data_IF_362938664590
#
_entry.id   IF_362938664590
#
_cell.length_a   1.000
_cell.length_b   1.000
_cell.length_c   1.000
_cell.angle_alpha   90.00
_cell.angle_beta   90.00
_cell.angle_gamma   90.00
#
_symmetry.space_group_name_H-M   'P 1'
#
loop_
_entity.id
_entity.type
_entity.pdbx_description
1 polymer ?
#
# COMPACT_ATOMS: atom_id res chain seq x y z
N UNK A 1 -8.22 6.04 -7.25
CA UNK A 1 -8.38 4.52 -7.16
C UNK A 1 -8.71 3.97 -6.19
N UNK A 2 -9.58 2.34 -5.71
CA UNK A 2 -9.48 1.75 -4.99
C UNK A 2 -8.42 1.39 -4.14
N UNK A 3 -7.31 1.70 -3.18
CA UNK A 3 -6.20 0.63 -2.74
C UNK A 3 -7.13 -0.55 -1.65
N UNK A 4 -7.10 -2.03 -2.40
CA UNK A 4 -7.50 -2.72 -2.07
C UNK A 4 -6.67 -3.18 -0.45
N UNK A 5 -5.84 -3.09 -0.40
CA UNK A 5 -5.28 -3.58 1.03
C UNK A 5 -5.08 -2.29 1.83
N UNK A 6 -5.85 -1.25 1.93
CA UNK A 6 -5.74 -0.13 2.94
C UNK A 6 -7.70 -0.23 3.16
N UNK A 7 -8.04 -0.75 4.51
CA UNK A 7 -8.99 -0.72 5.42
C UNK A 7 -9.86 0.49 4.70
N UNK A 8 -9.14 1.46 4.98
CA UNK A 8 -9.34 3.00 4.79
C UNK A 8 -9.37 3.34 3.21
N UNK A 9 -10.71 3.74 2.44
CA UNK A 9 -10.31 4.34 1.52
C UNK A 9 -9.18 5.41 1.60
N UNK A 10 -8.35 5.67 0.27
CA UNK A 10 -7.80 7.08 -0.18
C UNK A 10 -8.35 8.19 0.26
N UNK A 11 -9.46 8.23 -0.45
CA UNK A 11 -10.25 9.78 -0.31
C UNK A 11 -10.47 10.18 1.88
N UNK A 12 -10.78 8.97 2.54
CA UNK A 12 -10.89 9.27 3.89
C UNK A 12 -9.81 9.32 5.01
N UNK A 13 -8.66 9.10 4.32
CA UNK A 13 -7.42 9.19 4.89
C UNK A 13 -7.34 10.86 4.56
N UNK A 14 -7.45 11.15 3.18
CA UNK A 14 -7.42 12.26 3.34
C UNK A 14 -7.82 13.78 3.83
N UNK A 15 -9.39 12.98 3.94
CA UNK A 15 -9.95 13.89 4.74
C UNK A 15 -9.91 14.60 6.30
N UNK A 16 -9.06 13.35 6.65
CA UNK A 16 -9.16 13.16 8.26
C UNK A 16 -7.45 13.84 8.63
N UNK A 17 -7.20 14.32 9.39
CA UNK A 17 -6.04 15.08 9.52
C UNK A 17 -6.09 14.59 10.74
N UNK A 18 -6.41 13.49 11.60
CA UNK A 18 -5.80 12.75 12.30
C UNK A 18 -4.49 11.55 12.06
N UNK A 19 -5.04 11.05 10.92
CA UNK A 19 -4.49 9.99 10.15
C UNK A 19 -2.61 10.79 10.23
N UNK A 20 -2.30 11.99 9.66
CA UNK A 20 -1.50 13.06 9.11
C UNK A 20 -0.87 13.24 10.64
N UNK A 21 -1.27 13.44 11.43
CA UNK A 21 -0.54 13.50 12.80
C UNK A 21 -0.13 12.16 13.10
N UNK A 22 -0.09 11.21 12.96
CA UNK A 22 0.21 9.63 13.25
C UNK A 22 0.93 9.24 12.74
N UNK A 23 1.11 9.50 11.28
CA UNK A 23 2.35 9.54 10.29
C UNK A 23 3.48 10.77 10.53
N UNK A 24 3.41 11.53 10.78
CA UNK A 24 4.69 12.62 10.61
C UNK A 24 5.87 12.40 11.41
N UNK A 25 5.64 11.95 12.56
CA UNK A 25 7.10 11.32 12.93
C UNK A 25 7.65 10.37 11.89
N UNK A 26 7.11 9.49 11.45
CA UNK A 26 7.78 8.39 10.51
C UNK A 26 7.89 8.81 8.83
N UNK A 27 7.56 10.53 8.63
CA UNK A 27 7.84 11.03 6.93
C UNK A 27 9.41 10.77 6.73
N UNK A 28 10.40 10.71 7.75
CA UNK A 28 11.84 10.70 7.52
C UNK A 28 12.64 9.51 6.88
N UNK A 29 11.80 8.41 7.59
CA UNK A 29 11.83 6.78 7.64
C UNK A 29 11.72 6.65 6.11
N UNK A 30 10.44 6.94 5.27
CA UNK A 30 9.87 6.78 4.25
C UNK A 30 9.86 8.15 3.00
N UNK A 31 11.03 8.59 2.71
CA UNK A 31 11.30 9.54 1.77
C UNK A 31 10.96 9.45 0.59
N UNK A 32 10.83 8.13 -0.16
CA UNK A 32 10.53 7.67 -1.26
C UNK A 32 8.89 7.64 -1.71
N UNK A 33 8.33 7.40 -0.26
CA UNK A 33 6.82 7.10 -0.54
C UNK A 33 6.14 7.89 -1.04
N UNK A 34 6.21 9.17 -1.06
CA UNK A 34 5.47 10.40 -1.78
C UNK A 34 5.65 10.19 -3.27
N UNK A 35 6.93 10.04 -3.80
CA UNK A 35 7.35 9.12 -5.25
C UNK A 35 6.36 7.99 -5.50
N UNK A 36 6.34 7.07 -4.09
CA UNK A 36 5.58 6.20 -5.35
C UNK A 36 4.25 6.22 -5.29
N UNK A 37 3.70 7.04 -4.22
CA UNK A 37 2.45 7.65 -4.25
C UNK A 37 1.70 8.27 -5.90
N UNK A 38 3.14 8.84 -6.25
CA UNK A 38 2.66 9.83 -7.34
C UNK A 38 2.62 9.30 -8.57
N UNK A 39 3.43 8.51 -8.57
CA UNK A 39 3.79 7.77 -9.46
C UNK A 39 2.49 6.33 -9.75
N UNK A 40 1.30 6.06 -8.56
CA UNK A 40 0.54 5.31 -8.61
C UNK A 40 -0.61 5.69 -8.62
N UNK A 41 -0.51 7.37 -9.17
CA UNK A 41 -1.84 8.07 -9.49
C UNK A 41 -2.68 8.14 -7.80
N UNK A 42 -2.05 8.30 -6.89
CA UNK A 42 -2.40 8.20 -5.65
C UNK A 42 -2.40 9.65 -4.73
N UNK A 43 -3.33 10.86 -5.16
CA UNK A 43 -3.41 11.78 -4.63
C UNK A 43 -3.61 12.12 -2.87
N UNK A 44 -2.46 11.52 -2.49
CA UNK A 44 -2.62 11.72 -1.06
C UNK A 44 -1.05 11.92 -0.07
N UNK A 45 -0.91 12.95 0.48
CA UNK A 45 0.28 13.30 0.84
C UNK A 45 0.88 11.46 1.91
N UNK A 46 1.75 11.64 1.82
CA UNK A 46 2.39 10.18 2.21
C UNK A 46 2.67 10.45 3.87
N UNK A 47 2.41 11.19 4.68
CA UNK A 47 2.08 11.11 6.11
C UNK A 47 0.36 10.76 6.74
N UNK A 48 0.19 11.17 5.62
CA UNK A 48 -1.53 10.43 5.71
C UNK A 48 -1.65 9.11 5.48
N UNK A 49 -0.54 8.80 4.42
CA UNK A 49 -0.85 7.33 4.04
C UNK A 49 -0.32 6.50 4.94
N UNK A 50 0.94 6.83 5.27
CA UNK A 50 1.61 6.28 6.56
C UNK A 50 0.63 6.19 7.77
N UNK A 51 0.22 7.24 8.59
CA UNK A 51 -1.06 7.24 9.01
C UNK A 51 -2.21 5.72 9.28
N UNK A 52 -2.69 6.10 7.69
CA UNK A 52 -3.47 4.98 7.69
C UNK A 52 -3.45 3.19 7.47
N UNK A 53 -1.92 3.54 7.15
CA UNK A 53 -1.20 2.23 7.04
C UNK A 53 -0.82 1.50 8.75
N UNK A 54 -0.83 2.64 9.46
CA UNK A 54 -0.21 2.08 10.80
C UNK A 54 -1.85 2.03 11.56
N UNK A 55 -2.54 2.21 10.70
CA UNK A 55 -4.18 2.14 11.34
C UNK A 55 -4.69 0.64 11.17
N UNK A 56 -4.28 0.89 9.83
CA UNK A 56 -4.87 -0.66 9.17
C UNK A 56 -4.22 -1.91 10.12
N UNK A 57 -3.00 -1.97 10.01
CA UNK A 57 -2.33 -2.67 10.26
C UNK A 57 -2.43 -3.14 12.05
N UNK A 58 -2.75 -1.91 12.46
CA UNK A 58 -3.00 -2.06 13.71
C UNK A 58 -4.37 -3.13 14.31
N UNK A 59 -5.41 -2.69 13.15
CA UNK A 59 -6.94 -3.54 13.32
C UNK A 59 -6.20 -4.82 13.04
N UNK A 60 -5.63 -5.48 12.14
CA UNK A 60 -5.32 -6.54 11.44
C UNK A 60 -4.33 -7.38 12.53
N UNK A 61 -3.71 -6.88 13.73
CA UNK A 61 -2.96 -7.32 14.47
C UNK A 61 -3.92 -7.77 15.56
N UNK A 62 -4.78 -6.75 16.05
CA UNK A 62 -5.91 -6.95 17.04
C UNK A 62 -6.90 -7.97 17.00
N UNK A 63 -7.30 -7.74 15.38
CA UNK A 63 -8.18 -9.00 14.86
C UNK A 63 -7.45 -10.36 15.04
N UNK A 64 -6.51 -10.60 14.38
CA UNK A 64 -5.08 -11.86 14.71
C UNK A 64 -5.10 -11.90 16.11
N UNK A 65 -4.54 -11.44 16.84
CA UNK A 65 -4.53 -11.21 18.09
C UNK A 65 -5.63 -11.68 19.14
N UNK A 66 -6.80 -11.29 18.42
CA UNK A 66 -8.00 -12.03 19.63
C UNK A 66 -8.15 -13.28 19.03
N UNK A 67 -7.96 -13.30 18.11
CA UNK A 67 -8.20 -14.89 17.29
C UNK A 67 -7.12 -15.83 17.90
N UNK A 68 -6.12 -15.91 17.84
CA UNK A 68 -4.85 -15.74 18.64
C UNK A 68 -5.01 -16.46 20.12
N UNK A 69 -5.54 -15.19 21.00
CA UNK A 69 -5.98 -15.08 22.47
C UNK A 69 -6.76 -16.83 22.87
N UNK A 70 -7.65 -16.57 21.69
CA UNK A 70 -9.16 -17.15 21.75
C UNK A 70 -8.31 -18.98 22.08
N UNK A 71 -7.81 -18.80 20.36
CA UNK A 71 -7.02 -20.01 20.22
C UNK A 71 -6.18 -21.00 21.96
N UNK A 72 -5.47 -19.81 22.02
CA UNK A 72 -4.75 -20.16 23.29
C UNK A 72 -5.73 -20.73 24.20
N UNK A 73 -6.67 -19.50 25.04
CA UNK A 73 -7.22 -19.70 25.67
C UNK A 73 -8.22 -21.32 25.86
N UNK A 74 -8.38 -21.98 24.93
CA UNK A 74 -9.30 -23.39 24.80
C UNK A 74 -8.30 -24.37 25.02
N UNK A 75 -6.88 -24.43 24.23
CA UNK A 75 -6.24 -25.22 24.15
C UNK A 75 -4.84 -25.68 25.57
N UNK A 76 -4.33 -24.22 25.71
CA UNK A 76 -3.18 -23.81 26.44
C UNK A 76 -3.49 -22.62 27.17
N UNK A 77 -4.08 -22.77 28.43
CA UNK A 77 -4.63 -20.95 28.99
C UNK A 77 -3.04 -20.65 29.77
N UNK A 78 -2.08 -21.46 30.39
CA UNK A 78 -1.08 -20.68 30.42
C UNK A 78 -0.34 -19.29 29.07
N UNK A 79 -0.59 -19.57 28.08
CA UNK A 79 -0.15 -19.01 27.11
C UNK A 79 -0.74 -18.05 26.33
N UNK A 80 -2.04 -18.15 26.87
CA UNK A 80 -2.87 -16.58 26.58
C UNK A 80 -2.32 -14.77 26.19
N UNK A 81 -1.18 -14.79 27.52
CA UNK A 81 -0.07 -13.80 27.21
C UNK A 81 0.74 -13.64 25.51
N UNK A 82 1.41 -15.28 25.35
CA UNK A 82 1.97 -15.52 24.62
C UNK A 82 0.93 -15.08 22.73
N UNK A 83 -0.29 -14.97 22.85
CA UNK A 83 -1.31 -14.46 22.15
C UNK A 83 -0.63 -13.15 21.81
N UNK A 84 -1.18 -12.46 22.44
CA UNK A 84 -0.57 -10.83 22.93
C UNK A 84 0.72 -10.25 22.12
N UNK A 85 1.97 -11.03 22.21
CA UNK A 85 3.25 -11.00 21.77
C UNK A 85 3.15 -11.59 20.20
N UNK A 86 2.57 -13.08 20.26
CA UNK A 86 2.29 -13.23 18.78
C UNK A 86 1.87 -12.36 17.55
N UNK A 87 0.42 -11.32 18.47
CA UNK A 87 -0.12 -10.40 17.53
C UNK A 87 1.10 -9.37 16.66
N UNK A 88 2.16 -9.22 17.45
CA UNK A 88 3.29 -7.83 17.08
C UNK A 88 3.63 -8.27 15.28
N UNK A 89 3.39 -10.08 15.60
CA UNK A 89 3.84 -10.35 13.92
C UNK A 89 3.16 -9.88 12.78
N UNK A 90 1.68 -10.32 12.61
CA UNK A 90 1.06 -9.60 11.74
C UNK A 90 0.76 -8.05 11.81
N UNK A 91 1.36 -7.67 12.60
CA UNK A 91 1.17 -5.83 12.95
C UNK A 91 2.23 -5.99 11.98
N UNK A 92 3.54 -6.10 12.10
CA UNK A 92 5.17 -5.97 10.97
C UNK A 92 4.64 -6.23 9.65
N UNK A 93 4.16 -7.68 9.51
CA UNK A 93 3.62 -8.10 8.24
C UNK A 93 2.73 -7.03 7.24
N UNK A 94 1.80 -7.29 7.77
CA UNK A 94 0.98 -6.10 7.30
C UNK A 94 1.68 -4.76 7.25
N UNK A 95 1.91 -4.39 8.32
CA UNK A 95 2.28 -2.58 8.28
C UNK A 95 3.52 -2.53 6.58
N UNK A 96 4.63 -3.28 6.67
CA UNK A 96 5.14 -3.34 5.61
C UNK A 96 4.87 -3.54 4.47
N UNK A 97 3.53 -4.74 4.49
CA UNK A 97 2.68 -5.02 2.72
C UNK A 97 2.13 -3.69 2.73
N UNK A 98 1.48 -2.88 3.47
CA UNK A 98 0.53 -1.39 3.11
C UNK A 98 1.74 -0.48 2.65
N UNK A 99 3.31 -0.33 3.37
CA UNK A 99 4.57 0.65 2.54
C UNK A 99 4.95 0.05 1.70
N UNK A 100 5.07 -1.07 1.36
CA UNK A 100 5.24 -1.35 -0.42
C UNK A 100 4.37 -1.37 -1.20
N UNK A 101 3.36 -1.57 -1.02
CA UNK A 101 1.66 -1.54 -1.62
C UNK A 101 2.00 -0.31 -2.89
N UNK A 102 2.17 0.84 -2.45
CA UNK A 102 2.13 1.72 -3.71
C UNK A 102 3.46 1.71 -4.62
N UNK A 103 4.71 1.55 -4.38
CA UNK A 103 5.84 1.01 -4.94
C UNK A 103 5.27 -0.30 -5.70
N UNK A 104 4.72 -1.26 -5.65
CA UNK A 104 4.42 -2.77 -6.48
C UNK A 104 3.40 -1.68 -7.39
N UNK A 105 2.20 -1.29 -7.02
CA UNK A 105 1.54 -0.59 -8.04
C UNK A 105 1.99 0.20 -9.33
N UNK A 106 3.07 1.61 -8.95
CA UNK A 106 3.59 2.40 -9.56
C UNK A 106 4.93 0.79 -10.87
N UNK A 107 5.37 0.40 -10.17
CA UNK A 107 5.90 -0.66 -11.19
C UNK A 107 4.86 -1.64 -11.94
N UNK A 108 3.91 -1.72 -11.86
CA UNK A 108 3.12 -2.45 -12.33
C UNK A 108 2.41 -1.37 -13.91
N UNK A 109 1.82 -0.03 -13.34
CA UNK A 109 1.66 1.01 -14.07
C UNK A 109 3.17 1.12 -15.26
N UNK A 110 4.20 1.41 -14.53
CA UNK A 110 5.15 1.34 -15.74
C UNK A 110 5.10 0.39 -16.61
N UNK A 111 4.91 -0.73 -16.56
CA UNK A 111 5.13 -1.53 -17.08
C UNK A 111 4.07 -1.70 -18.05
N UNK A 112 2.51 -1.74 -18.08
CA UNK A 112 1.87 -1.52 -18.94
C UNK A 112 1.77 -0.58 -19.49
N UNK A 113 2.58 1.01 -18.99
CA UNK A 113 2.64 2.02 -20.40
C UNK A 113 3.87 1.88 -20.68
N UNK A 114 5.20 0.95 -20.72
CA UNK A 114 6.03 0.28 -21.34
C UNK A 114 5.44 -0.46 -22.57
N UNK A 115 4.87 -1.68 -22.15
CA UNK A 115 4.02 -2.37 -23.41
C UNK A 115 3.34 -1.53 -24.22
N UNK A 116 2.28 -0.78 -23.87
CA UNK A 116 1.35 -0.05 -24.64
C UNK A 116 2.34 1.07 -25.28
N UNK A 117 3.15 1.67 -25.08
CA UNK A 117 4.62 2.22 -25.95
C UNK A 117 5.14 1.65 -26.89
N UNK A 118 5.37 0.49 -27.00
CA UNK A 118 5.97 -0.57 -27.53
C UNK A 118 4.96 -0.96 -28.47
N UNK A 119 3.91 -1.24 -28.18
CA UNK A 119 2.85 -1.80 -29.39
C UNK A 119 2.53 -0.08 -29.97
N UNK A 120 2.38 0.94 -29.73
CA UNK A 120 2.37 2.64 -30.37
C UNK A 120 3.33 2.78 -31.54
N UNK A 121 4.46 2.23 -30.84
CA UNK A 121 5.73 3.05 -31.54
C UNK A 121 6.19 1.42 -33.14
N UNK A 122 5.58 0.22 -32.89
CA UNK A 122 5.29 -0.56 -34.05
C UNK A 122 4.28 0.32 -34.64
N UNK A 123 3.32 0.28 -34.31
CA UNK A 123 2.47 0.55 -35.03
C UNK A 123 2.46 2.14 -36.11
N UNK A 124 2.88 3.03 -35.49
CA UNK A 124 3.85 4.34 -35.91
C UNK A 124 5.13 3.89 -37.27
N UNK A 125 5.48 3.00 -36.90
CA UNK A 125 6.83 2.42 -37.72
C UNK A 125 6.00 1.90 -39.01
N UNK A 126 5.06 0.80 -38.71
CA UNK A 126 4.34 0.59 -39.66
C UNK A 126 3.82 1.61 -40.69
N UNK A 127 3.19 2.44 -40.17
CA UNK A 127 2.06 3.60 -41.06
C UNK A 127 3.78 4.36 -41.83
N UNK A 128 4.92 4.49 -40.84
CA UNK A 128 6.07 5.45 -41.96
C UNK A 128 6.54 4.46 -42.72
N UNK A 129 6.86 2.95 -42.84
CA UNK A 129 7.09 2.22 -43.83
C UNK A 129 6.25 2.04 -44.90
N UNK A 130 4.76 2.40 -44.67
CA UNK A 130 4.05 2.34 -45.61
C UNK A 130 3.41 3.78 -46.55
N UNK A 131 4.58 4.88 -46.20
CA UNK A 131 4.59 6.15 -46.85
C UNK A 131 3.64 7.20 -46.22
N UNK A 132 3.30 6.62 -45.36
CA UNK A 132 1.83 7.28 -44.34
C UNK A 132 2.81 8.54 -43.71
N UNK A 133 2.39 9.99 -44.07
CA UNK A 133 3.01 11.01 -43.24
C UNK A 133 2.45 11.33 -41.63
N UNK A 134 3.37 11.19 -40.75
CA UNK A 134 2.91 11.58 -39.00
C UNK A 134 2.31 12.38 -38.99
N UNK A 135 2.58 13.58 -39.99
CA UNK A 135 2.01 14.92 -39.72
C UNK A 135 1.76 15.47 -41.75
#
# INVERSE_FOLDING_TARGET
>A
MRVPLLIFQPATLAANPMFARVGKPFRHMFGNLQLALKKAEIDIHAEAYIGGAIVSALTWALVFGIIMSFYFFFYKPDLVLAGAELALLPFFLFFLLHIYYPSIIANKISEDVNQNLLFALRDMLIQVSAGVSLF
#
